data_IF_142421944738
#
_entry.id   IF_142421944738
#
_cell.length_a   1.000
_cell.length_b   1.000
_cell.length_c   1.000
_cell.angle_alpha   90.00
_cell.angle_beta   90.00
_cell.angle_gamma   90.00
#
_symmetry.space_group_name_H-M   'P 1'
#
loop_
_entity.id
_entity.type
_entity.pdbx_description
1 polymer ?
#
# COMPACT_ATOMS: atom_id res chain seq x y z
N UNK A 1 -30.41 48.23 47.54
CA UNK A 1 -30.11 48.40 46.16
C UNK A 1 -30.17 47.48 45.23
N UNK A 2 -31.18 46.71 44.16
CA UNK A 2 -30.90 45.38 43.78
C UNK A 2 -30.33 45.04 42.81
N UNK A 3 -29.03 44.84 42.49
CA UNK A 3 -28.09 44.65 41.35
C UNK A 3 -29.18 43.67 40.53
N UNK A 4 -29.48 43.94 39.49
CA UNK A 4 -30.39 42.31 38.30
C UNK A 4 -29.10 42.05 37.41
N UNK A 5 -28.72 41.13 37.13
CA UNK A 5 -28.39 40.64 35.90
C UNK A 5 -29.26 41.48 34.63
N UNK A 6 -28.15 41.39 33.62
CA UNK A 6 -28.97 41.84 31.98
C UNK A 6 -29.38 40.56 31.52
N UNK A 7 -30.52 39.61 30.93
CA UNK A 7 -31.11 39.15 30.19
C UNK A 7 -30.24 38.86 28.81
N UNK A 8 -29.37 39.85 28.90
CA UNK A 8 -28.27 39.56 27.54
C UNK A 8 -27.38 40.32 27.98
N UNK A 9 -26.33 39.74 27.78
CA UNK A 9 -24.75 40.44 27.94
C UNK A 9 -23.71 40.22 26.81
N UNK A 10 -24.11 41.39 25.94
CA UNK A 10 -23.36 41.73 24.81
C UNK A 10 -21.92 42.40 25.13
N UNK A 11 -21.03 42.33 23.72
CA UNK A 11 -19.79 43.45 24.27
C UNK A 11 -18.68 43.04 24.80
N UNK A 12 -18.74 41.63 25.25
CA UNK A 12 -17.55 41.13 26.13
C UNK A 12 -16.87 40.46 24.95
N UNK A 13 -15.48 40.64 25.26
CA UNK A 13 -14.43 40.11 24.05
C UNK A 13 -13.96 38.75 24.64
N UNK A 14 -13.97 38.58 25.95
CA UNK A 14 -13.80 37.30 26.44
C UNK A 14 -14.76 36.64 27.85
N UNK A 15 -14.53 35.41 27.94
CA UNK A 15 -15.14 34.98 29.39
C UNK A 15 -14.06 33.83 29.82
N UNK A 16 -13.23 34.02 31.05
CA UNK A 16 -12.62 33.36 31.42
C UNK A 16 -13.23 32.36 32.85
N UNK A 17 -12.95 31.36 32.94
CA UNK A 17 -13.75 30.36 33.54
C UNK A 17 -12.63 29.92 34.69
N UNK A 18 -12.66 29.69 36.17
CA UNK A 18 -11.96 28.95 36.82
C UNK A 18 -11.13 27.86 36.40
N UNK A 19 -10.01 27.41 36.56
CA UNK A 19 -9.49 26.58 35.68
C UNK A 19 -8.52 27.08 34.52
N UNK A 20 -8.78 28.03 34.03
CA UNK A 20 -7.90 28.79 32.84
C UNK A 20 -8.81 28.63 31.61
N UNK A 21 -9.91 27.87 31.87
CA UNK A 21 -10.84 27.35 30.14
C UNK A 21 -11.17 29.21 29.65
N UNK A 22 -11.16 29.75 28.68
CA UNK A 22 -11.33 30.92 28.01
C UNK A 22 -12.56 30.95 26.68
N UNK A 23 -13.42 31.56 26.92
CA UNK A 23 -13.85 31.90 25.54
C UNK A 23 -13.65 33.23 25.02
N UNK A 24 -13.55 33.47 24.02
CA UNK A 24 -12.30 34.46 23.57
C UNK A 24 -13.37 34.43 21.65
N UNK A 25 -13.53 35.75 21.63
CA UNK A 25 -14.65 36.49 20.44
C UNK A 25 -13.68 37.89 20.31
N UNK A 26 -12.55 37.73 19.80
CA UNK A 26 -11.52 39.12 19.56
C UNK A 26 -11.69 39.59 18.22
N UNK A 27 -12.47 40.65 17.68
CA UNK A 27 -12.41 40.44 16.28
C UNK A 27 -13.41 39.86 15.27
N UNK A 28 -13.12 39.47 14.30
CA UNK A 28 -13.85 37.82 13.58
C UNK A 28 -13.43 36.80 13.80
N UNK A 29 -12.86 36.61 15.06
CA UNK A 29 -12.23 34.87 15.50
C UNK A 29 -12.80 34.46 17.05
N UNK A 30 -13.39 33.54 16.63
CA UNK A 30 -14.02 33.10 18.24
C UNK A 30 -13.40 31.84 18.46
N UNK A 31 -12.55 31.36 19.75
CA UNK A 31 -11.78 30.37 19.99
C UNK A 31 -12.20 29.77 21.71
N UNK A 32 -11.94 28.77 21.49
CA UNK A 32 -12.32 28.21 23.13
C UNK A 32 -10.89 27.55 23.33
N UNK A 33 -10.14 28.04 24.61
CA UNK A 33 -8.76 27.68 24.98
C UNK A 33 -8.85 27.23 26.36
N UNK A 34 -7.58 26.51 26.74
CA UNK A 34 -7.65 26.10 28.33
C UNK A 34 -8.06 24.91 28.67
N UNK A 35 -8.90 23.96 27.06
CA UNK A 35 -9.26 22.48 27.18
C UNK A 35 -8.02 21.74 27.63
N UNK A 36 -7.85 20.99 29.07
CA UNK A 36 -6.90 19.89 29.07
C UNK A 36 -7.16 18.59 28.31
N UNK A 37 -7.97 18.15 27.65
CA UNK A 37 -7.54 17.10 26.43
C UNK A 37 -6.92 17.10 25.40
N UNK A 38 -5.67 17.06 25.39
CA UNK A 38 -4.43 17.40 24.26
C UNK A 38 -3.65 16.22 23.71
N UNK A 39 -4.57 14.96 24.27
CA UNK A 39 -3.67 13.74 23.01
C UNK A 39 -4.79 12.94 23.20
N UNK A 40 -4.92 12.42 21.97
CA UNK A 40 -5.87 11.29 21.09
C UNK A 40 -5.49 10.14 22.07
N UNK A 41 -6.92 9.59 22.71
CA UNK A 41 -6.87 8.03 23.19
C UNK A 41 -8.14 7.61 22.64
N UNK A 42 -8.00 6.20 21.30
CA UNK A 42 -9.18 5.88 20.69
C UNK A 42 -10.04 5.02 21.62
N UNK A 43 -9.44 4.67 22.79
CA UNK A 43 -10.03 3.95 23.68
C UNK A 43 -11.07 4.05 24.28
N UNK A 44 -10.87 5.32 25.09
CA UNK A 44 -11.99 6.34 25.52
C UNK A 44 -12.43 7.58 25.10
N UNK A 45 -13.04 7.54 23.85
CA UNK A 45 -14.01 8.84 22.78
C UNK A 45 -15.01 8.93 24.09
N UNK A 46 -14.94 10.30 23.96
CA UNK A 46 -16.15 10.60 24.85
C UNK A 46 -17.12 11.57 23.68
N UNK A 47 -18.40 11.20 23.38
CA UNK A 47 -19.22 11.88 22.27
C UNK A 47 -19.37 13.48 22.51
N UNK A 48 -19.76 13.49 23.54
CA UNK A 48 -20.06 14.95 24.11
C UNK A 48 -19.10 15.81 24.52
N UNK A 49 -17.97 15.79 24.12
CA UNK A 49 -17.05 16.44 24.66
C UNK A 49 -16.48 17.07 23.62
N UNK A 50 -15.61 18.31 23.67
CA UNK A 50 -14.88 19.26 22.62
C UNK A 50 -13.86 18.91 22.67
N UNK A 51 -13.23 18.56 21.08
CA UNK A 51 -12.01 18.00 21.22
C UNK A 51 -10.62 19.46 20.89
N UNK A 52 -9.41 18.80 21.49
CA UNK A 52 -8.83 19.72 20.95
C UNK A 52 -8.37 20.10 19.57
N UNK A 53 -7.78 20.91 18.90
CA UNK A 53 -6.68 20.88 17.54
C UNK A 53 -5.91 20.37 17.69
N UNK A 54 -4.91 19.56 18.66
CA UNK A 54 -4.04 19.15 19.03
C UNK A 54 -4.63 17.66 18.89
N UNK A 55 -5.65 17.37 19.47
CA UNK A 55 -6.36 15.78 19.76
C UNK A 55 -6.37 15.39 18.48
N UNK A 56 -7.60 16.50 17.51
CA UNK A 56 -7.97 16.20 15.71
C UNK A 56 -6.76 15.78 15.09
N UNK A 57 -5.86 16.63 15.34
CA UNK A 57 -4.02 16.64 14.79
C UNK A 57 -3.43 14.99 14.91
N UNK A 58 -3.72 14.35 15.60
CA UNK A 58 -3.13 12.77 16.15
C UNK A 58 -4.05 12.13 15.88
N UNK A 59 -5.34 12.12 16.13
CA UNK A 59 -6.55 11.28 15.61
C UNK A 59 -5.87 10.86 13.97
N UNK A 60 -6.32 11.89 13.03
CA UNK A 60 -6.25 12.12 11.73
C UNK A 60 -5.10 11.82 11.44
N UNK A 61 -3.50 11.88 12.33
CA UNK A 61 -2.50 11.34 11.68
C UNK A 61 -2.44 9.94 12.29
N UNK A 62 -2.84 9.27 13.12
CA UNK A 62 -2.85 7.77 13.42
C UNK A 62 -3.92 7.20 12.34
N UNK A 63 -5.02 7.91 12.21
CA UNK A 63 -5.47 7.14 11.08
C UNK A 63 -4.92 6.82 9.96
N UNK A 64 -4.34 8.19 9.17
CA UNK A 64 -3.67 8.25 7.98
C UNK A 64 -2.28 6.86 8.13
N UNK A 65 -1.90 6.72 9.47
CA UNK A 65 -0.68 6.13 9.25
C UNK A 65 -1.04 4.35 9.08
N UNK A 66 -2.40 4.10 9.75
CA UNK A 66 -2.80 3.24 9.93
C UNK A 66 -3.13 2.44 8.02
N UNK A 67 -3.87 3.83 7.39
CA UNK A 67 -4.31 3.48 6.24
C UNK A 67 -2.73 3.43 5.24
N UNK A 68 -1.49 4.05 5.45
CA UNK A 68 -0.64 4.26 4.85
C UNK A 68 0.84 3.72 4.75
N UNK A 69 1.28 3.54 6.23
CA UNK A 69 1.83 2.72 6.66
C UNK A 69 2.21 1.09 6.56
N UNK A 70 2.82 0.29 6.07
CA UNK A 70 2.86 -1.05 5.52
C UNK A 70 3.10 -2.05 7.33
N UNK A 71 3.55 -1.10 7.93
CA UNK A 71 4.24 -1.73 8.87
C UNK A 71 3.18 -1.30 10.76
N UNK A 72 2.35 -0.98 10.17
CA UNK A 72 0.71 -1.12 11.08
C UNK A 72 -0.69 -1.92 10.44
N UNK A 73 -0.31 -2.39 9.29
CA UNK A 73 -1.39 -3.36 8.64
C UNK A 73 -2.02 -2.44 7.59
N UNK A 74 -1.70 -1.55 7.13
CA UNK A 74 -2.09 -1.05 5.72
C UNK A 74 -0.78 -1.01 4.71
N UNK A 75 -0.94 0.19 3.91
CA UNK A 75 -0.04 -0.11 2.80
C UNK A 75 -0.28 -0.60 1.39
N UNK A 76 0.27 -1.56 0.55
CA UNK A 76 0.18 -2.19 -0.17
C UNK A 76 0.64 -3.07 -0.21
N UNK A 77 0.22 -4.62 -0.63
CA UNK A 77 0.64 -6.03 -0.38
C UNK A 77 0.65 -6.68 -1.63
N UNK A 78 1.47 -7.53 -1.82
CA UNK A 78 1.60 -8.94 -2.46
C UNK A 78 1.95 -9.79 -1.84
N UNK A 79 1.03 -11.36 -2.09
CA UNK A 79 1.38 -12.39 -1.72
C UNK A 79 1.78 -13.09 -2.65
N UNK A 80 2.88 -14.35 -2.42
CA UNK A 80 2.89 -15.95 -3.40
C UNK A 80 1.85 -17.11 -2.47
N UNK A 81 2.09 -17.92 -3.51
CA UNK A 81 0.76 -19.10 -3.52
C UNK A 81 1.26 -19.84 -1.85
N UNK A 82 2.79 -19.45 -1.02
CA UNK A 82 2.85 -20.11 0.00
C UNK A 82 2.92 -19.03 1.47
N UNK A 83 1.91 -18.21 1.10
CA UNK A 83 1.38 -17.13 2.30
C UNK A 83 2.68 -15.88 2.25
N UNK A 84 4.15 -16.06 1.58
CA UNK A 84 5.02 -14.76 1.70
C UNK A 84 4.26 -13.49 1.56
N UNK A 85 4.67 -12.86 2.08
CA UNK A 85 4.28 -11.56 1.71
C UNK A 85 5.26 -10.33 1.66
N UNK A 86 5.11 -9.40 0.92
CA UNK A 86 5.86 -7.83 0.60
C UNK A 86 4.54 -6.79 0.30
N UNK A 87 5.46 -6.09 1.23
CA UNK A 87 4.25 -5.23 1.56
C UNK A 87 5.07 -3.96 1.46
N UNK A 88 4.48 -2.82 1.17
CA UNK A 88 4.90 -1.64 1.14
C UNK A 88 4.08 -0.26 1.49
N UNK A 89 4.33 0.89 2.28
CA UNK A 89 3.92 2.17 2.23
C UNK A 89 2.85 2.92 0.77
N UNK A 90 1.74 3.14 1.50
CA UNK A 90 1.11 4.30 -0.01
C UNK A 90 2.05 5.33 -0.54
N UNK A 91 2.09 5.27 -1.61
CA UNK A 91 2.90 5.96 -1.97
C UNK A 91 4.13 5.88 -2.46
N UNK A 92 4.44 4.41 -2.43
CA UNK A 92 5.89 4.49 -2.30
C UNK A 92 5.42 2.66 -3.52
N UNK A 93 6.64 2.48 -4.02
CA UNK A 93 6.94 1.11 -5.00
C UNK A 93 7.18 0.33 -4.29
N UNK A 94 6.19 -0.91 -4.73
CA UNK A 94 6.83 -2.26 -4.83
C UNK A 94 7.68 -2.47 -6.44
N UNK A 95 8.53 -2.94 -5.93
CA UNK A 95 9.40 -3.61 -7.26
C UNK A 95 9.12 -4.63 -7.28
N UNK A 96 8.45 -5.08 -9.15
CA UNK A 96 8.30 -6.20 -9.20
C UNK A 96 9.40 -6.35 -10.39
N UNK A 97 10.63 -7.71 -10.00
CA UNK A 97 11.35 -7.75 -11.29
C UNK A 97 11.28 -9.65 -11.56
N UNK A 98 11.76 -8.61 -12.77
CA UNK A 98 12.41 -10.36 -13.54
C UNK A 98 13.39 -11.15 -13.25
N UNK A 99 13.27 -12.04 -13.85
CA UNK A 99 14.90 -12.88 -14.29
C UNK A 99 15.82 -12.99 -15.33
N UNK A 100 16.69 -14.14 -15.79
CA UNK A 100 17.18 -14.55 -17.03
C UNK A 100 16.35 -13.95 -17.76
N UNK A 101 15.11 -15.31 -17.57
CA UNK A 101 14.24 -15.46 -18.55
C UNK A 101 12.80 -14.62 -18.96
N UNK A 102 12.53 -13.98 -17.82
CA UNK A 102 11.68 -13.07 -17.65
C UNK A 102 11.60 -11.21 -17.53
N UNK A 103 11.73 -10.32 -18.56
CA UNK A 103 11.31 -8.82 -18.10
C UNK A 103 10.30 -8.38 -17.75
N UNK A 104 10.28 -7.70 -16.76
CA UNK A 104 9.01 -6.88 -16.42
C UNK A 104 9.44 -4.91 -16.87
N UNK A 105 8.66 -4.42 -17.26
CA UNK A 105 8.43 -2.90 -17.69
C UNK A 105 7.32 -2.10 -17.31
N UNK A 106 7.91 -0.98 -17.06
CA UNK A 106 6.82 0.13 -16.41
C UNK A 106 6.12 0.86 -17.99
N UNK A 107 4.95 0.75 -18.18
CA UNK A 107 4.39 1.64 -19.49
C UNK A 107 3.84 2.74 -18.29
N UNK A 108 3.99 3.79 -18.57
CA UNK A 108 3.71 4.95 -17.25
C UNK A 108 2.91 5.57 -18.00
N UNK A 109 2.73 5.61 -19.72
CA UNK A 109 1.70 6.31 -20.37
C UNK A 109 0.52 5.61 -20.23
N UNK A 110 0.50 4.12 -20.26
CA UNK A 110 -0.52 3.62 -20.36
C UNK A 110 -1.23 3.20 -18.61
N UNK A 111 -0.60 3.59 -18.26
CA UNK A 111 -0.56 2.92 -16.55
C UNK A 111 -0.11 1.52 -16.29
N UNK A 112 0.44 0.99 -17.44
CA UNK A 112 0.10 -0.64 -17.01
C UNK A 112 1.59 -0.83 -16.68
N UNK A 113 2.21 -2.19 -15.64
CA UNK A 113 3.50 -2.93 -15.61
C UNK A 113 3.16 -4.49 -16.90
N UNK A 114 3.87 -3.97 -17.62
CA UNK A 114 4.37 -5.06 -18.80
C UNK A 114 4.80 -6.38 -18.23
N UNK A 115 4.74 -7.53 -18.32
CA UNK A 115 5.44 -8.89 -17.64
C UNK A 115 5.88 -9.98 -18.81
N UNK A 116 6.87 -9.79 -19.36
CA UNK A 116 6.77 -10.62 -20.60
C UNK A 116 8.56 -11.58 -20.73
N UNK A 117 7.83 -12.36 -21.24
CA UNK A 117 8.70 -13.81 -21.53
C UNK A 117 9.76 -13.15 -22.73
N UNK A 118 11.16 -13.31 -22.22
CA UNK A 118 12.61 -13.11 -23.31
C UNK A 118 11.89 -13.88 -24.49
N UNK A 119 12.73 -13.00 -25.39
CA UNK A 119 12.38 -14.23 -27.23
C UNK A 119 13.51 -15.02 -27.03
N UNK A 120 15.25 -15.20 -26.24
CA UNK A 120 15.64 -16.29 -25.87
C UNK A 120 15.66 -16.44 -24.36
N UNK A 121 15.02 -17.65 -24.44
CA UNK A 121 14.89 -18.94 -23.10
C UNK A 121 16.13 -19.60 -22.47
N UNK A 122 16.90 -19.18 -21.76
CA UNK A 122 18.11 -20.11 -21.30
C UNK A 122 17.40 -20.74 -20.19
N UNK A 123 17.47 -22.55 -20.07
CA UNK A 123 16.97 -23.33 -19.19
C UNK A 123 18.09 -23.69 -18.20
N UNK A 124 19.31 -23.41 -18.39
CA UNK A 124 19.95 -24.17 -17.74
C UNK A 124 20.08 -25.27 -17.92
N UNK A 125 21.29 -25.64 -17.29
CA UNK A 125 21.96 -27.32 -17.50
C UNK A 125 21.07 -28.21 -17.52
N UNK A 126 20.14 -28.58 -16.30
CA UNK A 126 18.92 -29.30 -16.21
C UNK A 126 17.51 -29.12 -16.70
N UNK A 127 17.75 -27.67 -17.82
CA UNK A 127 16.36 -27.52 -18.19
C UNK A 127 15.54 -28.51 -19.24
N UNK A 128 14.04 -28.10 -19.32
CA UNK A 128 13.95 -29.67 -20.18
C UNK A 128 13.11 -28.86 -20.57
N UNK A 129 12.30 -29.09 -22.23
CA UNK A 129 11.17 -29.11 -22.42
C UNK A 129 9.99 -30.25 -22.34
N UNK A 130 8.61 -30.18 -21.85
CA UNK A 130 8.28 -31.41 -22.10
C UNK A 130 6.62 -31.16 -22.87
N UNK A 131 6.28 -31.39 -23.82
CA UNK A 131 5.11 -31.20 -24.90
C UNK A 131 3.99 -32.70 -25.11
N UNK A 132 3.36 -32.98 -24.68
CA UNK A 132 2.38 -34.21 -25.30
C UNK A 132 2.85 -35.34 -24.90
N UNK A 133 4.21 -35.21 -23.97
CA UNK A 133 5.04 -36.59 -23.80
C UNK A 133 6.35 -36.81 -24.41
N UNK A 134 6.40 -35.92 -25.22
CA UNK A 134 8.35 -35.79 -25.57
C UNK A 134 8.79 -34.86 -24.98
N UNK A 135 9.96 -35.20 -24.18
CA UNK A 135 11.16 -34.47 -23.94
C UNK A 135 11.84 -34.24 -24.51
N UNK A 136 13.00 -32.69 -24.39
CA UNK A 136 13.74 -32.62 -24.61
C UNK A 136 14.57 -32.16 -23.69
N UNK A 137 15.82 -32.53 -23.45
CA UNK A 137 16.85 -31.90 -22.23
C UNK A 137 18.34 -32.67 -22.52
N UNK A 138 19.04 -32.11 -21.14
CA UNK A 138 20.64 -32.25 -21.78
C UNK A 138 21.28 -33.75 -21.98
N UNK A 139 19.84 -34.89 -22.08
CA UNK A 139 20.40 -36.26 -22.83
C UNK A 139 19.81 -36.46 -24.04
N UNK A 140 19.07 -35.13 -24.71
CA UNK A 140 18.46 -35.44 -26.12
C UNK A 140 17.24 -35.15 -25.86
N UNK A 141 16.77 -36.10 -27.15
CA UNK A 141 15.21 -36.01 -27.48
C UNK A 141 14.80 -37.32 -27.32
N UNK A 142 13.77 -37.54 -25.87
CA UNK A 142 12.70 -38.62 -25.50
C UNK A 142 11.57 -38.31 -26.66
N UNK A 143 11.16 -39.05 -27.35
CA UNK A 143 9.71 -39.61 -28.39
C UNK A 143 8.55 -39.81 -27.49
N UNK A 144 9.02 -40.93 -26.12
CA UNK A 144 7.93 -40.88 -24.96
C UNK A 144 6.93 -42.32 -26.00
N UNK A 145 7.67 -42.72 -27.21
CA UNK A 145 7.49 -44.06 -27.56
C UNK A 145 6.25 -44.06 -28.98
N UNK A 146 6.46 -42.59 -29.07
CA UNK A 146 5.78 -41.79 -30.76
C UNK A 146 7.16 -42.02 -31.49
N UNK A 147 6.17 -42.28 -32.69
CA UNK A 147 7.02 -42.10 -34.22
C UNK A 147 7.72 -40.56 -34.58
N UNK A 148 8.65 -39.86 -34.91
CA UNK A 148 8.75 -39.01 -35.89
C UNK A 148 8.03 -38.95 -37.20
N UNK A 149 7.43 -38.06 -37.14
CA UNK A 149 6.61 -37.82 -38.63
C UNK A 149 7.52 -36.87 -39.37
N UNK A 150 6.96 -36.86 -41.10
CA UNK A 150 7.79 -35.87 -41.60
C UNK A 150 9.14 -35.80 -41.80
N UNK A 151 9.63 -36.32 -41.74
CA UNK A 151 11.37 -36.59 -41.77
C UNK A 151 11.72 -37.40 -42.94
N UNK A 152 12.36 -35.99 -43.59
CA UNK A 152 12.73 -36.62 -44.88
C UNK A 152 14.12 -37.57 -44.97
N UNK A 153 14.86 -38.41 -46.04
CA UNK A 153 15.13 -39.54 -46.02
C UNK A 153 16.79 -38.63 -46.26
N UNK A 154 17.37 -39.37 -45.18
CA UNK A 154 18.46 -38.83 -44.75
C UNK A 154 20.00 -39.60 -45.86
N UNK A 155 21.34 -38.43 -46.69
CA UNK A 155 22.07 -39.00 -47.07
C UNK A 155 23.30 -38.77 -46.16
N UNK A 156 23.79 -40.48 -45.84
CA UNK A 156 25.57 -40.28 -45.10
C UNK A 156 26.40 -40.30 -46.48
N UNK A 157 27.37 -39.56 -46.16
CA UNK A 157 28.37 -39.99 -47.36
C UNK A 157 29.27 -40.60 -46.49
N UNK A 158 30.14 -41.69 -46.90
CA UNK A 158 31.04 -42.21 -46.57
C UNK A 158 32.38 -41.98 -47.16
N UNK A 159 33.15 -41.21 -46.18
CA UNK A 159 34.34 -41.12 -46.78
C UNK A 159 35.22 -42.22 -46.50
#
# INVERSE_FOLDING_TARGET
FDIKLAKDVTGLDSITMTGGLTLSSSGTNSTITGLTNTTWDADNVVDSRAATEGQLKQAVGQAISQITEASQGGGFALADGKGNTVSQDLGKAISIQGDGNITTSVDAENKALQISLNKDIDLGADGSLKAGGITLNDQGIDMGGKNITNVASGRVQHN
#
